data_IF_006481660419
#
_entry.id   IF_006481660419
#
_cell.length_a   1.000
_cell.length_b   1.000
_cell.length_c   1.000
_cell.angle_alpha   90.00
_cell.angle_beta   90.00
_cell.angle_gamma   90.00
#
_symmetry.space_group_name_H-M   'P 1'
#
loop_
_entity.id
_entity.type
_entity.pdbx_description
1 polymer ?
#
# COMPACT_ATOMS: atom_id res chain seq x y z
N UNK A 1 37.92 -56.33 21.22
CA UNK A 1 36.15 -56.88 20.54
C UNK A 1 35.57 -55.48 20.97
N UNK A 2 35.53 -55.04 19.89
CA UNK A 2 34.43 -53.71 20.02
C UNK A 2 32.88 -54.08 19.77
N UNK A 3 32.07 -54.03 20.73
CA UNK A 3 30.44 -54.15 20.86
C UNK A 3 29.70 -53.27 19.74
N UNK A 4 29.45 -53.22 18.55
CA UNK A 4 28.65 -52.91 17.52
C UNK A 4 27.35 -52.63 18.44
N UNK A 5 27.17 -51.75 18.69
CA UNK A 5 25.32 -51.39 19.57
C UNK A 5 24.97 -51.49 17.95
N UNK A 6 23.96 -52.02 17.39
CA UNK A 6 22.78 -52.40 16.39
C UNK A 6 21.49 -51.08 17.00
N UNK A 7 21.49 -50.19 16.60
CA UNK A 7 20.33 -49.47 16.83
C UNK A 7 19.25 -50.02 16.26
N UNK A 8 18.15 -50.27 16.96
CA UNK A 8 17.04 -51.36 16.54
C UNK A 8 16.11 -49.80 16.06
N UNK A 9 15.53 -50.04 14.72
CA UNK A 9 14.67 -49.67 13.82
C UNK A 9 13.66 -49.66 14.70
N UNK A 10 12.91 -48.54 15.19
CA UNK A 10 11.60 -48.27 15.65
C UNK A 10 10.60 -48.95 14.66
N UNK A 11 9.52 -49.51 15.13
CA UNK A 11 9.05 -49.83 14.07
C UNK A 11 7.59 -48.63 13.72
N UNK A 12 7.68 -48.29 12.71
CA UNK A 12 6.85 -47.62 12.42
C UNK A 12 5.92 -47.41 11.87
N UNK A 13 4.45 -47.50 13.54
CA UNK A 13 3.16 -47.60 13.53
C UNK A 13 2.63 -47.15 12.62
N UNK A 14 2.38 -46.29 11.73
CA UNK A 14 1.59 -45.24 10.60
C UNK A 14 1.84 -46.16 9.62
N UNK A 15 2.67 -47.32 9.76
CA UNK A 15 2.60 -48.12 8.21
C UNK A 15 1.31 -48.82 8.28
N UNK A 16 0.98 -49.30 9.32
CA UNK A 16 -0.23 -50.40 9.81
C UNK A 16 -1.79 -49.34 9.39
N UNK A 17 -1.73 -48.17 9.32
CA UNK A 17 -2.44 -47.25 9.26
C UNK A 17 -3.30 -46.77 7.65
N UNK A 18 -4.60 -47.05 7.61
CA UNK A 18 -4.80 -46.20 6.00
C UNK A 18 -4.57 -45.01 6.10
N UNK A 19 -4.53 -44.47 4.95
CA UNK A 19 -4.65 -42.97 4.48
C UNK A 19 -5.51 -42.16 4.78
N UNK A 20 -6.63 -42.22 5.38
CA UNK A 20 -7.52 -41.61 6.16
C UNK A 20 -6.84 -41.23 7.41
N UNK A 21 -6.41 -42.68 8.48
CA UNK A 21 -6.07 -42.72 9.71
C UNK A 21 -4.91 -41.74 9.97
N UNK A 22 -3.44 -42.16 8.57
CA UNK A 22 -2.54 -40.90 8.92
C UNK A 22 -3.45 -39.16 8.42
N UNK A 23 -4.26 -38.69 7.54
CA UNK A 23 -4.60 -37.89 7.42
C UNK A 23 -5.17 -36.91 8.78
N UNK A 24 -6.25 -38.11 9.35
CA UNK A 24 -7.00 -37.46 10.47
C UNK A 24 -5.82 -37.17 11.67
N UNK A 25 -4.44 -38.08 11.70
CA UNK A 25 -3.56 -38.04 12.89
C UNK A 25 -2.98 -36.41 12.44
N UNK A 26 -2.83 -36.59 11.13
CA UNK A 26 -1.87 -35.02 10.77
C UNK A 26 -2.75 -33.77 10.98
N UNK A 27 -3.92 -33.81 10.80
CA UNK A 27 -4.75 -33.01 11.40
C UNK A 27 -5.13 -32.84 12.68
N UNK A 28 -5.05 -33.71 13.81
CA UNK A 28 -5.19 -33.73 14.90
C UNK A 28 -4.09 -33.38 15.70
N UNK A 29 -2.59 -33.36 15.18
CA UNK A 29 -1.28 -33.00 15.92
C UNK A 29 -1.18 -31.40 15.10
N UNK A 30 -1.68 -31.21 13.89
CA UNK A 30 -1.48 -29.69 13.92
C UNK A 30 -2.30 -28.87 14.68
N UNK A 31 -3.39 -29.36 15.04
CA UNK A 31 -4.19 -28.55 16.37
C UNK A 31 -3.69 -28.57 17.41
N UNK A 32 -3.15 -29.87 17.76
CA UNK A 32 -2.47 -30.08 19.07
C UNK A 32 -0.76 -28.83 19.62
N UNK A 33 -0.54 -28.83 17.95
CA UNK A 33 0.59 -27.76 17.73
C UNK A 33 -0.10 -26.40 18.01
N UNK A 34 -0.83 -26.15 16.77
CA UNK A 34 -1.70 -24.48 17.19
C UNK A 34 -2.14 -24.31 18.69
N UNK A 35 -2.83 -25.05 19.17
CA UNK A 35 -2.87 -25.25 20.98
C UNK A 35 -1.65 -25.03 21.88
N UNK A 36 -0.80 -25.54 21.39
CA UNK A 36 0.72 -25.57 22.22
C UNK A 36 1.64 -23.97 22.46
N UNK A 37 1.10 -24.00 21.13
CA UNK A 37 1.47 -22.40 20.60
C UNK A 37 0.90 -21.49 21.66
N UNK A 38 0.07 -21.47 22.13
CA UNK A 38 -1.18 -20.79 23.02
C UNK A 38 -0.77 -20.72 24.56
N UNK A 39 -0.62 -21.97 25.05
CA UNK A 39 -0.87 -22.95 26.66
C UNK A 39 0.80 -22.49 27.08
N UNK A 40 1.68 -22.57 25.74
CA UNK A 40 3.30 -21.53 26.22
C UNK A 40 3.00 -19.69 26.66
N UNK A 41 2.29 -19.85 25.54
CA UNK A 41 2.24 -18.25 25.64
C UNK A 41 1.71 -17.70 26.87
N UNK A 42 0.47 -18.59 27.37
CA UNK A 42 -0.33 -18.49 28.49
C UNK A 42 0.69 -18.16 29.42
N UNK A 43 1.48 -19.58 29.99
CA UNK A 43 2.12 -19.83 30.74
C UNK A 43 3.82 -18.73 30.72
N UNK A 44 4.02 -18.70 30.14
CA UNK A 44 5.09 -17.28 29.89
C UNK A 44 4.54 -15.90 30.48
N UNK A 45 3.47 -15.87 29.91
CA UNK A 45 2.75 -14.48 30.46
C UNK A 45 2.54 -14.27 31.88
N UNK A 46 1.87 -15.96 32.30
CA UNK A 46 1.74 -15.91 34.10
C UNK A 46 3.24 -15.58 34.87
N UNK A 47 4.35 -15.90 34.28
CA UNK A 47 4.98 -16.19 34.39
C UNK A 47 5.61 -14.63 34.72
N UNK A 48 5.99 -13.94 33.23
CA UNK A 48 5.89 -12.65 33.49
C UNK A 48 5.34 -11.49 34.16
N UNK A 49 4.10 -11.27 33.93
CA UNK A 49 3.29 -10.57 34.96
C UNK A 49 3.03 -10.90 36.34
N UNK A 50 2.89 -11.74 37.24
CA UNK A 50 3.12 -12.90 38.19
C UNK A 50 4.75 -12.44 39.02
N UNK A 51 5.51 -12.01 37.98
CA UNK A 51 7.08 -11.80 38.19
C UNK A 51 7.68 -13.17 39.25
N UNK A 52 6.95 -14.30 38.73
CA UNK A 52 7.53 -15.75 39.10
C UNK A 52 9.19 -15.92 39.03
N UNK A 53 9.94 -15.76 37.97
CA UNK A 53 11.05 -15.12 38.17
C UNK A 53 11.65 -15.21 39.23
N UNK A 54 11.37 -14.35 40.01
CA UNK A 54 11.56 -14.03 41.69
C UNK A 54 11.88 -15.12 42.33
N UNK A 55 11.06 -16.08 42.07
CA UNK A 55 10.86 -17.16 43.25
C UNK A 55 12.27 -17.59 43.03
N UNK A 56 12.80 -17.97 42.00
CA UNK A 56 14.34 -18.30 41.86
C UNK A 56 15.51 -17.15 41.62
N UNK A 57 15.10 -15.90 42.28
CA UNK A 57 16.20 -15.24 42.24
C UNK A 57 16.43 -14.47 41.43
N UNK A 58 15.90 -14.84 40.01
CA UNK A 58 15.91 -13.47 38.67
C UNK A 58 15.38 -12.40 38.96
N UNK A 59 16.10 -11.50 38.55
CA UNK A 59 15.96 -9.82 38.89
C UNK A 59 14.94 -9.51 37.49
N UNK A 60 15.05 -10.24 36.61
CA UNK A 60 14.38 -9.82 35.37
C UNK A 60 13.44 -11.35 34.59
N UNK A 61 12.41 -11.17 33.77
CA UNK A 61 11.92 -11.92 32.99
C UNK A 61 13.01 -12.35 31.60
N UNK A 62 13.36 -11.66 31.57
CA UNK A 62 14.65 -12.02 30.28
C UNK A 62 15.82 -12.56 30.98
N UNK A 63 16.22 -12.47 32.00
CA UNK A 63 17.66 -13.18 32.85
C UNK A 63 17.09 -14.22 33.01
N UNK A 64 15.77 -14.94 33.91
CA UNK A 64 15.20 -16.03 33.63
C UNK A 64 15.20 -16.92 32.17
N UNK A 65 14.54 -16.58 31.50
CA UNK A 65 14.56 -16.65 29.87
C UNK A 65 15.90 -17.29 29.51
N UNK A 66 16.99 -16.23 29.52
CA UNK A 66 18.44 -17.10 29.34
C UNK A 66 19.02 -18.01 30.31
N UNK A 67 18.89 -17.91 31.19
CA UNK A 67 18.96 -19.54 32.03
C UNK A 67 18.05 -20.80 31.81
N UNK A 68 17.04 -20.36 31.54
CA UNK A 68 16.13 -21.40 31.33
C UNK A 68 16.10 -21.95 29.83
N UNK A 69 16.92 -20.98 29.38
CA UNK A 69 17.14 -21.09 27.89
C UNK A 69 18.19 -22.39 27.22
N UNK A 70 18.75 -22.68 28.84
CA UNK A 70 19.78 -23.10 28.50
C UNK A 70 20.32 -24.29 28.77
N UNK A 71 18.44 -24.63 29.82
CA UNK A 71 18.39 -26.13 30.75
C UNK A 71 17.08 -26.59 30.83
N UNK A 72 16.26 -25.89 30.49
CA UNK A 72 15.00 -26.27 30.60
C UNK A 72 14.13 -26.55 29.12
N UNK A 73 14.27 -24.79 28.57
CA UNK A 73 13.18 -24.93 27.23
C UNK A 73 14.19 -24.64 25.90
N UNK A 74 13.24 -25.01 24.98
CA UNK A 74 14.41 -25.22 24.13
C UNK A 74 14.36 -24.21 22.94
N UNK A 75 13.84 -23.21 23.74
CA UNK A 75 13.81 -21.49 22.92
C UNK A 75 14.04 -20.21 23.97
N UNK A 76 14.40 -19.12 23.21
CA UNK A 76 15.07 -18.27 23.67
C UNK A 76 14.06 -17.16 24.27
N UNK A 77 14.50 -15.73 25.07
CA UNK A 77 13.56 -15.04 25.24
C UNK A 77 13.06 -14.05 24.15
N UNK A 78 13.48 -13.75 22.92
CA UNK A 78 13.17 -13.47 21.67
C UNK A 78 11.70 -14.28 21.57
N UNK A 79 11.72 -15.69 21.16
CA UNK A 79 10.34 -16.13 21.11
C UNK A 79 10.08 -16.51 21.75
N UNK A 80 9.97 -16.63 23.03
CA UNK A 80 9.15 -16.02 24.52
C UNK A 80 8.31 -15.28 24.24
N UNK A 81 9.24 -13.86 24.08
CA UNK A 81 8.57 -12.93 23.55
C UNK A 81 6.93 -13.28 22.67
N UNK A 82 7.48 -13.93 21.38
CA UNK A 82 6.78 -13.90 20.84
C UNK A 82 4.87 -14.78 21.12
N UNK A 83 5.65 -16.01 21.74
CA UNK A 83 4.39 -17.04 21.72
C UNK A 83 3.75 -15.90 23.46
N UNK A 84 4.25 -14.97 24.12
CA UNK A 84 3.53 -14.12 24.63
C UNK A 84 2.34 -13.49 24.43
N UNK A 85 2.73 -12.49 22.81
CA UNK A 85 2.52 -11.49 22.27
C UNK A 85 0.64 -11.93 21.57
N UNK A 86 1.17 -13.61 20.59
CA UNK A 86 0.33 -14.21 20.24
C UNK A 86 -0.70 -14.66 21.07
N UNK A 87 -0.43 -15.14 22.25
CA UNK A 87 -1.44 -15.43 23.57
C UNK A 87 -2.22 -14.09 24.04
N UNK A 88 -1.29 -12.84 24.11
CA UNK A 88 -2.39 -11.76 23.92
C UNK A 88 -3.31 -11.05 23.27
N UNK A 89 -3.61 -11.77 21.76
CA UNK A 89 -4.26 -11.08 20.84
C UNK A 89 -4.98 -12.50 20.27
N UNK A 90 -4.69 -13.81 20.63
CA UNK A 90 -5.64 -14.72 20.34
C UNK A 90 -5.95 -15.74 21.19
N UNK A 91 -5.19 -15.67 22.21
CA UNK A 91 -5.63 -16.63 23.49
C UNK A 91 -7.17 -16.92 23.70
N UNK A 92 -8.19 -16.48 23.45
CA UNK A 92 -9.16 -17.09 23.51
C UNK A 92 -9.81 -17.80 22.24
N UNK A 93 -9.10 -17.62 21.37
CA UNK A 93 -9.60 -18.02 19.90
C UNK A 93 -8.48 -19.77 19.46
N UNK A 94 -8.03 -20.71 20.08
CA UNK A 94 -7.48 -21.77 20.18
C UNK A 94 -8.24 -22.43 18.98
N UNK A 95 -9.66 -22.33 19.24
CA UNK A 95 -10.08 -23.33 18.13
C UNK A 95 -10.47 -22.90 16.79
N UNK A 96 -9.91 -21.73 16.32
CA UNK A 96 -10.22 -20.57 15.21
C UNK A 96 -9.09 -20.70 14.56
N UNK A 97 -8.15 -20.87 15.30
CA UNK A 97 -6.27 -20.07 14.78
C UNK A 97 -6.06 -20.97 13.16
N UNK A 98 -6.67 -21.83 12.51
CA UNK A 98 -7.06 -22.89 11.75
C UNK A 98 -5.05 -22.84 11.20
N UNK A 99 -4.58 -23.65 12.76
CA UNK A 99 -3.55 -24.14 12.80
C UNK A 99 -1.64 -23.33 12.30
N UNK A 100 -2.29 -22.01 12.61
CA UNK A 100 -1.31 -21.12 11.75
C UNK A 100 0.43 -21.28 12.65
N UNK A 101 0.93 -20.83 11.86
CA UNK A 101 2.70 -20.52 12.52
C UNK A 101 2.55 -19.89 13.40
N UNK A 102 3.54 -19.94 14.53
CA UNK A 102 3.67 -18.63 15.40
C UNK A 102 4.15 -17.43 15.12
N UNK A 103 4.91 -18.14 13.72
CA UNK A 103 5.76 -16.46 13.15
C UNK A 103 4.76 -15.42 12.54
N UNK A 104 3.49 -16.28 11.91
CA UNK A 104 2.47 -15.50 11.35
C UNK A 104 1.24 -14.91 11.93
N UNK A 105 1.17 -15.23 12.93
CA UNK A 105 0.21 -14.68 14.07
C UNK A 105 0.68 -13.37 14.33
N UNK A 106 2.33 -13.72 14.75
CA UNK A 106 2.73 -13.14 15.89
C UNK A 106 3.26 -11.17 14.50
N UNK A 107 3.29 -12.01 13.11
CA UNK A 107 2.95 -10.13 11.97
C UNK A 107 1.88 -9.80 12.44
N UNK A 108 0.94 -10.62 11.77
CA UNK A 108 -0.72 -10.21 11.32
C UNK A 108 -1.23 -9.65 12.86
N UNK A 109 -0.68 -9.90 14.01
CA UNK A 109 -1.11 -9.45 15.27
C UNK A 109 -1.98 -8.16 15.39
N UNK A 110 -1.30 -6.81 14.23
CA UNK A 110 -1.50 -5.93 14.40
C UNK A 110 -2.51 -5.39 13.41
N UNK A 111 -2.72 -6.36 13.00
CA UNK A 111 -4.15 -5.99 11.60
C UNK A 111 -5.40 -5.99 12.17
N UNK A 112 -6.00 -4.96 10.95
CA UNK A 112 -7.58 -5.50 11.34
C UNK A 112 -8.26 -6.26 11.74
N UNK A 113 -9.48 -6.70 12.30
CA UNK A 113 -10.24 -8.33 13.04
C UNK A 113 -10.60 -8.79 11.78
N UNK A 114 -11.26 -7.78 10.76
CA UNK A 114 -12.06 -7.95 10.05
C UNK A 114 -11.14 -8.72 8.52
N UNK A 115 -10.25 -8.02 8.41
CA UNK A 115 -8.70 -8.54 7.73
C UNK A 115 -8.16 -10.01 8.83
N UNK A 116 -7.91 -10.25 9.39
CA UNK A 116 -7.68 -11.34 10.05
C UNK A 116 -9.19 -12.62 9.56
N UNK A 117 -9.94 -12.04 10.14
CA UNK A 117 -11.19 -13.14 10.08
C UNK A 117 -11.19 -13.75 8.81
N UNK A 118 -11.00 -13.30 7.43
CA UNK A 118 -10.94 -13.38 6.00
C UNK A 118 -10.07 -14.81 6.03
N UNK A 119 -8.90 -14.24 6.58
CA UNK A 119 -7.52 -14.92 5.91
C UNK A 119 -7.66 -15.93 6.62
N UNK A 120 -8.33 -16.37 8.22
CA UNK A 120 -8.50 -17.07 8.66
C UNK A 120 -9.23 -18.43 8.23
N UNK A 121 -10.84 -17.74 8.06
CA UNK A 121 -12.18 -18.30 7.34
C UNK A 121 -11.47 -19.17 6.25
N UNK A 122 -10.83 -18.47 5.18
CA UNK A 122 -10.29 -19.08 3.61
C UNK A 122 -9.19 -19.76 3.60
N UNK A 123 -8.89 -20.34 5.00
CA UNK A 123 -7.51 -20.88 5.39
C UNK A 123 -6.14 -20.99 4.54
N UNK A 124 -6.04 -19.52 4.25
CA UNK A 124 -4.75 -18.61 3.61
C UNK A 124 -3.99 -18.80 4.82
N UNK A 125 -4.41 -18.53 6.28
CA UNK A 125 -3.60 -18.12 7.09
C UNK A 125 -2.75 -19.50 7.47
N UNK A 126 -3.29 -20.83 7.19
CA UNK A 126 -2.36 -22.22 7.01
C UNK A 126 -0.88 -22.18 6.44
N UNK A 127 -1.72 -21.88 4.81
CA UNK A 127 -0.14 -22.08 3.97
C UNK A 127 0.42 -20.45 3.58
N UNK A 128 0.34 -19.46 4.51
CA UNK A 128 0.90 -18.34 4.51
C UNK A 128 2.37 -18.47 5.42
N UNK A 129 3.39 -17.97 4.67
CA UNK A 129 4.74 -17.82 5.00
C UNK A 129 4.52 -16.48 5.63
N UNK A 130 5.91 -16.60 6.64
CA UNK A 130 6.31 -15.01 7.26
C UNK A 130 6.56 -13.87 6.31
N UNK A 131 6.92 -14.06 5.28
CA UNK A 131 7.33 -13.18 4.32
C UNK A 131 6.00 -12.38 3.52
N UNK A 132 5.30 -13.76 3.52
CA UNK A 132 3.69 -13.43 2.74
C UNK A 132 3.08 -12.46 4.18
N UNK A 133 3.15 -13.05 4.80
CA UNK A 133 2.36 -12.16 6.14
C UNK A 133 3.42 -10.93 6.38
N UNK A 134 4.36 -10.80 6.49
CA UNK A 134 4.70 -9.53 6.40
C UNK A 134 4.92 -8.29 4.90
N UNK A 135 4.43 -8.68 4.14
CA UNK A 135 3.63 -8.30 2.47
C UNK A 135 2.81 -7.82 2.94
N UNK A 136 2.06 -8.22 3.09
CA UNK A 136 0.25 -8.60 3.44
C UNK A 136 0.26 -7.50 4.58
N UNK A 137 1.18 -7.54 5.59
CA UNK A 137 0.98 -6.08 6.94
C UNK A 137 1.83 -4.95 5.62
N UNK A 138 2.38 -5.30 5.04
CA UNK A 138 2.99 -3.64 4.45
C UNK A 138 1.87 -3.26 3.42
N UNK A 139 1.68 -3.79 2.92
CA UNK A 139 0.01 -3.38 1.48
C UNK A 139 -0.71 -3.12 2.57
N UNK A 140 -1.64 -3.81 3.66
CA UNK A 140 -2.22 -2.91 4.87
C UNK A 140 -1.90 -1.34 4.66
N UNK A 141 -0.69 -1.29 5.45
CA UNK A 141 -0.03 -0.32 6.04
C UNK A 141 -0.38 1.11 5.26
N UNK A 142 0.90 0.74 3.49
CA UNK A 142 0.29 1.01 2.29
C UNK A 142 -1.05 1.73 2.20
N UNK A 143 -2.07 0.94 2.22
CA UNK A 143 -3.19 1.39 2.00
C UNK A 143 -4.15 2.25 2.82
N UNK A 144 -3.75 1.88 4.15
CA UNK A 144 -4.10 2.95 5.73
C UNK A 144 -3.48 3.87 5.08
N UNK A 145 -2.32 4.20 4.62
CA UNK A 145 -1.39 5.96 4.61
C UNK A 145 -2.63 6.38 3.57
N UNK A 146 -2.30 5.90 2.12
CA UNK A 146 -3.59 6.70 1.59
C UNK A 146 -4.97 7.03 1.46
N UNK A 147 -5.38 6.05 2.62
CA UNK A 147 -6.77 6.29 2.98
C UNK A 147 -6.97 8.04 3.64
N UNK A 148 -5.40 7.33 4.79
CA UNK A 148 -5.69 8.89 5.16
C UNK A 148 -5.16 10.25 4.66
N UNK A 149 -4.58 10.20 3.44
CA UNK A 149 -3.90 11.56 2.38
C UNK A 149 -5.38 11.56 1.88
N UNK A 150 -6.59 10.99 1.11
CA UNK A 150 -7.51 11.38 0.55
C UNK A 150 -8.86 11.31 1.76
N UNK A 151 -8.52 11.14 2.93
CA UNK A 151 -9.28 11.69 3.55
C UNK A 151 -8.91 13.30 4.12
N UNK A 152 -8.03 13.59 4.39
CA UNK A 152 -7.49 14.84 4.33
C UNK A 152 -7.35 16.14 3.32
N UNK A 153 -8.03 15.32 2.31
CA UNK A 153 -8.22 16.15 0.77
C UNK A 153 -9.67 16.37 1.04
N UNK A 154 -10.50 15.35 1.27
CA UNK A 154 -11.94 15.44 1.03
C UNK A 154 -12.08 16.29 2.50
N UNK A 155 -11.67 16.14 3.35
CA UNK A 155 -12.10 17.61 4.45
C UNK A 155 -11.36 18.91 3.99
N UNK A 156 -10.49 19.20 3.20
CA UNK A 156 -10.00 20.50 2.73
C UNK A 156 -10.97 20.68 1.56
N UNK A 157 -11.44 19.87 0.87
CA UNK A 157 -12.72 20.37 -0.37
C UNK A 157 -14.13 20.50 0.71
N UNK A 158 -14.33 19.78 1.74
CA UNK A 158 -15.45 20.33 2.29
C UNK A 158 -15.56 21.95 2.68
N UNK A 159 -14.33 22.20 3.41
CA UNK A 159 -14.30 23.35 3.74
C UNK A 159 -14.00 24.10 2.88
N UNK A 160 -13.73 24.11 1.71
CA UNK A 160 -13.49 25.11 0.43
C UNK A 160 -15.30 25.52 0.01
N UNK A 161 -15.65 24.22 0.08
CA UNK A 161 -17.07 23.79 -0.48
C UNK A 161 -17.75 24.86 0.55
N UNK A 162 -17.71 24.65 1.45
CA UNK A 162 -18.79 25.66 2.43
C UNK A 162 -18.11 27.27 2.36
N UNK A 163 -16.75 27.64 2.43
CA UNK A 163 -16.78 28.86 2.01
C UNK A 163 -17.08 29.34 0.57
N UNK A 164 -17.34 29.05 -0.39
CA UNK A 164 -17.94 29.05 -1.68
C UNK A 164 -19.37 29.58 -1.39
N UNK A 165 -19.74 28.23 -0.58
CA UNK A 165 -21.30 28.42 -0.60
C UNK A 165 -22.00 29.66 0.55
N UNK A 166 -20.76 29.94 1.49
CA UNK A 166 -21.09 31.14 2.13
C UNK A 166 -21.07 32.63 1.41
N UNK A 167 -19.89 32.52 0.35
CA UNK A 167 -19.80 33.46 -0.70
C UNK A 167 -20.93 33.60 -1.89
N UNK A 168 -20.69 32.70 -2.24
CA UNK A 168 -22.45 32.80 -3.04
C UNK A 168 -23.73 33.20 -2.56
N UNK A 169 -24.12 32.50 -1.24
CA UNK A 169 -24.93 33.54 -0.48
C UNK A 169 -25.05 35.11 0.26
N UNK A 170 -23.63 35.44 0.41
CA UNK A 170 -23.48 36.79 0.49
C UNK A 170 -23.54 37.62 -1.09
N UNK A 171 -22.94 37.12 -2.17
CA UNK A 171 -23.50 37.67 -3.32
C UNK A 171 -25.16 37.96 -4.13
N UNK A 172 -25.80 36.81 -3.64
CA UNK A 172 -27.11 36.93 -3.91
C UNK A 172 -28.08 37.72 -2.77
N UNK A 173 -27.74 37.60 -1.78
CA UNK A 173 -28.36 38.35 -0.80
C UNK A 173 -28.08 40.17 -0.91
N UNK A 174 -26.60 40.46 -1.53
CA UNK A 174 -26.30 41.98 -1.79
C UNK A 174 -26.82 41.62 -3.66
N UNK A 175 -26.83 41.11 -4.90
CA UNK A 175 -27.70 41.50 -5.79
C UNK A 175 -29.60 41.75 -5.36
N UNK A 176 -29.58 40.83 -4.09
CA UNK A 176 -31.56 41.12 -4.15
C UNK A 176 -31.42 42.44 -3.08
N UNK A 177 -30.52 43.79 -2.64
CA UNK A 177 -30.37 44.64 -2.01
C UNK A 177 -30.20 45.56 -2.90
N UNK A 178 -29.31 45.35 -3.75
CA UNK A 178 -29.21 46.13 -4.82
C UNK A 178 -30.31 46.40 -5.90
N UNK A 179 -31.02 45.51 -5.92
CA UNK A 179 -32.66 45.34 -6.68
C UNK A 179 -33.50 45.81 -6.13
N UNK A 180 -33.78 45.75 -4.39
CA UNK A 180 -35.13 46.86 -4.09
C UNK A 180 -34.25 48.12 -3.91
N UNK A 181 -33.33 48.62 -3.87
CA UNK A 181 -32.80 49.66 -3.70
C UNK A 181 -32.95 50.49 -5.29
N UNK A 182 -32.77 49.70 -6.55
CA UNK A 182 -32.90 50.64 -7.46
C UNK A 182 -34.92 50.34 -7.98
N UNK A 183 -35.73 49.83 -7.36
CA UNK A 183 -37.02 49.46 -7.20
C UNK A 183 -37.68 50.79 -6.96
N UNK A 184 -37.04 51.12 -5.35
CA UNK A 184 -37.31 52.39 -4.28
C UNK A 184 -37.23 53.77 -5.10
N UNK A 185 -35.99 53.53 -5.79
CA UNK A 185 -35.48 54.97 -6.63
C UNK A 185 -36.50 54.45 -7.89
N UNK A 186 -37.07 53.92 -8.53
CA UNK A 186 -37.95 54.33 -9.60
C UNK A 186 -39.01 54.54 -9.22
N UNK A 187 -39.57 53.98 -7.56
CA UNK A 187 -41.07 54.55 -6.64
C UNK A 187 -40.97 55.78 -6.32
N UNK A 188 -40.02 56.31 -6.01
CA UNK A 188 -40.31 57.49 -5.02
C UNK A 188 -40.79 58.61 -6.19
N UNK A 189 -41.46 59.30 -5.72
CA UNK A 189 -41.91 60.69 -6.07
C UNK A 189 -41.38 61.64 -6.36
N UNK A 190 -40.64 62.45 -7.04
CA UNK A 190 -39.98 63.70 -7.44
C UNK A 190 -40.78 64.75 -6.80
N UNK A 191 -40.55 64.89 -5.57
CA UNK A 191 -41.19 66.15 -5.03
C UNK A 191 -40.30 67.75 -5.30
N UNK A 192 -41.42 67.97 -6.13
CA UNK A 192 -41.13 69.59 -6.50
C UNK A 192 -41.59 70.50 -5.65
N UNK A 193 -40.47 71.17 -4.91
CA UNK A 193 -40.59 72.66 -4.34
C UNK A 193 -39.74 73.56 -5.35
N UNK A 194 -40.94 74.46 -6.05
CA UNK A 194 -40.94 74.86 -6.93
C UNK A 194 -40.14 76.42 -7.12
N UNK A 195 -38.57 76.71 -6.65
CA UNK A 195 -38.40 78.28 -7.25
C UNK A 195 -38.11 77.36 -8.99
N UNK A 196 -38.55 77.78 -9.47
CA UNK A 196 -38.66 77.27 -11.01
C UNK A 196 -37.46 77.15 -11.84
N UNK A 197 -36.78 76.04 -11.78
CA UNK A 197 -35.41 76.41 -12.57
C UNK A 197 -35.60 76.23 -13.59
N UNK A 198 -35.35 76.79 -15.03
CA UNK A 198 -36.21 77.03 -16.34
C UNK A 198 -36.06 76.05 -16.71
N UNK A 199 -36.78 75.48 -17.76
CA UNK A 199 -37.00 74.42 -18.61
C UNK A 199 -36.22 73.90 -19.15
N UNK A 200 -35.13 74.93 -19.78
CA UNK A 200 -33.89 74.60 -20.06
C UNK A 200 -32.56 73.51 -19.21
N UNK A 201 -32.84 73.87 -17.92
CA UNK A 201 -31.98 73.60 -16.86
C UNK A 201 -32.85 72.02 -16.44
N UNK A 202 -33.80 72.23 -16.43
CA UNK A 202 -34.29 70.76 -16.12
C UNK A 202 -33.93 69.84 -17.52
N UNK A 203 -33.93 70.02 -18.32
CA UNK A 203 -34.26 69.40 -19.57
C UNK A 203 -32.67 68.94 -19.78
N UNK A 204 -31.82 69.83 -19.69
CA UNK A 204 -30.28 69.64 -19.40
C UNK A 204 -30.03 68.80 -18.73
N UNK A 205 -30.25 68.68 -17.03
CA UNK A 205 -30.05 67.73 -16.77
C UNK A 205 -30.42 66.66 -16.40
N UNK A 206 -31.63 65.90 -17.05
CA UNK A 206 -32.41 64.26 -17.20
C UNK A 206 -31.12 64.32 -18.73
N UNK A 207 -31.13 65.28 -19.46
CA UNK A 207 -30.26 64.77 -20.85
C UNK A 207 -29.09 64.13 -20.31
N UNK A 208 -28.45 65.13 -19.34
CA UNK A 208 -27.04 64.96 -18.90
C UNK A 208 -27.04 63.27 -17.97
N UNK A 209 -27.94 63.28 -16.96
CA UNK A 209 -28.08 61.75 -16.37
C UNK A 209 -28.70 60.98 -16.98
N UNK A 210 -29.24 60.92 -18.30
CA UNK A 210 -29.72 60.03 -19.02
C UNK A 210 -28.20 59.45 -19.91
N UNK A 211 -27.52 60.16 -20.79
CA UNK A 211 -26.27 60.08 -21.13
C UNK A 211 -25.27 59.81 -20.11
N UNK A 212 -24.83 59.68 -18.96
CA UNK A 212 -23.94 59.29 -17.86
C UNK A 212 -24.30 57.82 -17.73
N UNK A 213 -25.88 57.68 -17.46
CA UNK A 213 -26.73 56.55 -17.19
C UNK A 213 -26.73 55.38 -18.15
N UNK A 214 -26.64 55.71 -19.67
CA UNK A 214 -26.28 55.00 -20.88
C UNK A 214 -24.68 55.11 -21.26
N UNK A 215 -23.98 55.53 -20.71
CA UNK A 215 -22.51 55.62 -21.00
C UNK A 215 -21.98 54.47 -20.44
N UNK A 216 -22.29 54.90 -18.62
CA UNK A 216 -22.01 53.45 -17.44
C UNK A 216 -22.25 52.28 -17.87
N UNK A 217 -23.93 52.27 -18.41
CA UNK A 217 -24.22 50.91 -19.15
C UNK A 217 -23.48 50.23 -20.21
N UNK A 218 -23.17 50.87 -20.99
CA UNK A 218 -22.26 50.89 -22.39
C UNK A 218 -21.04 50.38 -21.88
N UNK A 219 -20.80 50.79 -21.15
CA UNK A 219 -19.06 50.38 -20.17
C UNK A 219 -18.64 49.22 -19.63
N UNK A 220 -19.89 49.32 -18.50
CA UNK A 220 -19.85 48.02 -17.88
C UNK A 220 -20.65 46.60 -18.76
N UNK A 221 -21.42 46.76 -19.64
CA UNK A 221 -21.72 46.11 -20.31
C UNK A 221 -20.38 45.87 -21.63
N UNK A 222 -19.69 46.46 -22.49
CA UNK A 222 -18.13 46.51 -23.04
C UNK A 222 -17.40 45.54 -21.95
N UNK A 223 -17.64 45.70 -20.84
CA UNK A 223 -16.15 45.29 -19.68
C UNK A 223 -16.70 43.48 -19.07
N UNK A 224 -18.15 43.89 -19.38
CA UNK A 224 -18.70 41.87 -18.85
C UNK A 224 -18.46 41.09 -20.31
N UNK A 225 -18.95 42.17 -21.70
CA UNK A 225 -18.29 41.04 -22.70
C UNK A 225 -17.28 40.76 -23.26
N UNK A 226 -16.13 41.48 -22.60
CA UNK A 226 -14.71 40.72 -22.86
C UNK A 226 -14.30 39.83 -22.02
N UNK A 227 -14.91 40.25 -20.03
CA UNK A 227 -14.31 38.84 -19.38
C UNK A 227 -14.94 37.68 -19.91
N UNK A 228 -16.56 37.57 -20.27
CA UNK A 228 -16.67 36.48 -21.36
C UNK A 228 -16.03 35.93 -22.07
N UNK A 229 -15.43 36.47 -23.16
CA UNK A 229 -14.71 36.31 -24.17
C UNK A 229 -13.66 35.69 -23.71
N UNK A 230 -12.39 36.00 -22.94
CA UNK A 230 -11.29 35.69 -22.40
C UNK A 230 -11.61 34.11 -21.38
N UNK A 231 -12.42 34.07 -20.33
CA UNK A 231 -13.61 33.21 -19.66
C UNK A 231 -13.48 31.68 -21.04
N UNK A 232 -14.22 32.50 -22.23
CA UNK A 232 -14.72 31.63 -23.21
C UNK A 232 -13.19 31.00 -23.83
N UNK A 233 -12.10 31.68 -23.86
CA UNK A 233 -10.81 31.27 -24.47
C UNK A 233 -10.08 30.48 -23.47
N UNK A 234 -10.02 31.03 -22.36
CA UNK A 234 -9.19 30.37 -20.93
C UNK A 234 -9.75 28.34 -21.10
N UNK A 235 -11.42 28.81 -20.92
CA UNK A 235 -12.25 27.23 -21.16
C UNK A 235 -11.62 26.39 -22.48
N UNK A 236 -11.34 26.84 -22.80
CA UNK A 236 -11.65 25.98 -24.56
C UNK A 236 -9.86 25.46 -24.45
N UNK A 237 -9.04 26.03 -24.05
CA UNK A 237 -7.41 25.96 -23.80
C UNK A 237 -7.30 24.57 -22.84
N UNK A 238 -8.19 25.41 -21.66
CA UNK A 238 -7.82 24.15 -20.75
C UNK A 238 -9.01 22.69 -20.97
N UNK A 239 -9.75 22.52 -21.70
CA UNK A 239 -9.86 21.45 -22.53
C UNK A 239 -9.21 21.07 -23.28
N UNK A 240 -8.15 21.82 -24.15
CA UNK A 240 -7.37 20.83 -25.10
C UNK A 240 -6.30 20.54 -24.32
N UNK A 241 -5.59 20.76 -23.30
CA UNK A 241 -4.78 20.70 -22.49
C UNK A 241 -5.10 19.41 -21.50
N UNK A 242 -6.05 19.61 -21.02
CA UNK A 242 -7.31 18.14 -20.69
C UNK A 242 -7.03 17.22 -21.62
N UNK A 243 -7.30 16.75 -22.93
CA UNK A 243 -7.36 16.01 -24.06
C UNK A 243 -5.57 15.05 -24.12
N UNK A 244 -4.96 16.22 -24.48
CA UNK A 244 -3.46 16.37 -24.54
C UNK A 244 -3.17 15.00 -23.39
N UNK A 245 -3.34 15.59 -22.45
CA UNK A 245 -2.93 14.85 -21.08
C UNK A 245 -3.86 13.20 -21.04
N UNK A 246 -4.60 13.24 -21.10
CA UNK A 246 -5.57 11.57 -21.49
C UNK A 246 -5.12 11.16 -22.26
N UNK A 247 -4.59 11.39 -23.39
CA UNK A 247 -4.41 10.74 -24.81
C UNK A 247 -2.86 10.29 -24.86
N UNK A 248 -1.48 11.14 -23.86
CA UNK A 248 -0.97 10.99 -23.18
C UNK A 248 -0.93 9.64 -22.47
N UNK A 249 -1.71 9.54 -21.59
CA UNK A 249 -1.45 8.93 -20.84
C UNK A 249 -2.24 7.08 -20.45
N UNK A 250 -3.10 7.51 -21.84
CA UNK A 250 -3.93 6.22 -22.30
C UNK A 250 -2.59 5.68 -22.98
N UNK A 251 -1.70 6.25 -23.99
CA UNK A 251 -0.77 5.97 -25.26
C UNK A 251 -0.20 5.37 -23.86
N UNK A 252 0.38 5.65 -22.71
CA UNK A 252 1.35 5.34 -22.04
C UNK A 252 1.14 4.00 -21.19
N UNK A 253 0.30 3.93 -20.81
CA UNK A 253 -1.13 2.87 -20.19
C UNK A 253 -0.52 1.43 -21.60
N UNK A 254 -1.21 1.81 -22.26
CA UNK A 254 -1.12 0.91 -23.56
C UNK A 254 0.22 0.62 -23.73
N UNK A 255 1.03 1.18 -23.67
CA UNK A 255 2.69 1.08 -24.25
C UNK A 255 2.99 0.20 -23.22
N UNK A 256 2.64 0.52 -21.53
CA UNK A 256 3.08 -0.29 -20.26
C UNK A 256 2.38 -2.02 -20.39
N UNK A 257 0.97 -2.17 -20.49
CA UNK A 257 0.45 -3.05 -20.97
C UNK A 257 0.76 -3.86 -21.71
N UNK A 258 1.28 -3.40 -22.95
CA UNK A 258 1.82 -4.27 -23.82
C UNK A 258 3.10 -4.51 -23.67
N UNK A 259 4.23 -4.10 -23.39
CA UNK A 259 5.29 -4.04 -22.75
C UNK A 259 5.09 -5.66 -21.89
N UNK A 260 4.77 -5.42 -20.30
CA UNK A 260 4.03 -6.28 -19.08
C UNK A 260 3.37 -7.61 -20.12
N UNK A 261 2.96 -8.00 -21.10
CA UNK A 261 2.25 -8.73 -21.35
C UNK A 261 3.26 -9.45 -22.54
N UNK A 262 4.22 -8.73 -23.46
CA UNK A 262 5.31 -9.47 -23.91
C UNK A 262 6.25 -9.94 -22.99
N UNK A 263 6.64 -9.44 -22.08
CA UNK A 263 7.67 -9.90 -21.18
C UNK A 263 6.86 -11.30 -20.18
N UNK A 264 5.81 -11.21 -20.01
CA UNK A 264 5.17 -12.64 -19.87
C UNK A 264 5.00 -13.78 -20.62
N UNK A 265 4.99 -13.20 -22.14
CA UNK A 265 4.90 -14.78 -22.78
C UNK A 265 6.13 -15.14 -23.21
N UNK A 266 7.12 -14.44 -23.53
CA UNK A 266 8.53 -14.58 -23.61
C UNK A 266 9.31 -15.45 -22.32
N UNK A 267 8.33 -15.07 -21.03
CA UNK A 267 9.38 -15.75 -19.50
C UNK A 267 8.41 -17.20 -19.52
N UNK A 268 7.41 -17.07 -19.98
CA UNK A 268 6.50 -18.66 -19.91
C UNK A 268 7.35 -19.26 -21.28
N UNK A 269 7.61 -18.97 -22.11
CA UNK A 269 7.89 -19.45 -23.47
C UNK A 269 9.45 -20.31 -23.19
N UNK A 270 10.44 -19.50 -22.09
CA UNK A 270 11.81 -20.01 -22.25
C UNK A 270 11.54 -20.98 -21.02
N UNK A 271 10.31 -20.30 -19.71
CA UNK A 271 10.07 -21.74 -18.88
C UNK A 271 9.61 -23.20 -19.88
N UNK A 272 8.94 -23.28 -20.56
CA UNK A 272 8.63 -24.40 -21.26
C UNK A 272 9.89 -24.71 -22.31
N UNK A 273 10.61 -24.35 -22.63
CA UNK A 273 11.79 -24.77 -22.78
C UNK A 273 12.76 -25.63 -22.53
N UNK A 274 13.16 -24.84 -21.15
CA UNK A 274 13.97 -25.73 -19.77
C UNK A 274 13.69 -26.91 -19.67
N UNK A 275 11.84 -26.59 -19.62
CA UNK A 275 10.92 -28.21 -19.09
C UNK A 275 11.54 -29.22 -19.86
N UNK A 276 10.94 -28.56 -21.64
CA UNK A 276 11.94 -29.86 -22.42
C UNK A 276 12.56 -30.25 -22.43
N UNK A 277 14.19 -29.39 -22.34
CA UNK A 277 15.24 -29.81 -22.51
C UNK A 277 15.35 -30.82 -21.35
N UNK A 278 14.79 -30.61 -19.73
CA UNK A 278 15.17 -31.49 -18.83
C UNK A 278 14.25 -32.93 -19.21
N UNK A 279 13.31 -32.72 -19.82
CA UNK A 279 12.60 -34.03 -20.04
C UNK A 279 13.63 -34.66 -21.10
N UNK A 280 14.09 -34.31 -21.64
CA UNK A 280 14.79 -34.70 -22.86
C UNK A 280 16.20 -35.53 -22.23
N UNK A 281 16.67 -35.12 -20.90
CA UNK A 281 17.71 -35.71 -20.22
C UNK A 281 17.95 -36.90 -19.95
N UNK A 282 18.67 -37.94 -20.37
CA UNK A 282 18.82 -39.68 -20.32
C UNK A 282 19.38 -39.92 -18.56
N UNK A 283 20.37 -38.95 -18.16
CA UNK A 283 20.62 -38.78 -17.07
C UNK A 283 21.18 -37.33 -16.07
N UNK A 284 21.17 -37.75 -14.72
CA UNK A 284 21.04 -36.82 -13.94
C UNK A 284 21.98 -35.84 -13.97
N UNK A 285 23.35 -36.09 -14.27
CA UNK A 285 24.29 -35.24 -14.62
C UNK A 285 24.23 -34.39 -15.82
N UNK A 286 23.38 -34.87 -17.07
CA UNK A 286 23.08 -34.18 -18.18
C UNK A 286 21.69 -33.45 -17.76
N UNK A 287 20.93 -33.31 -17.03
CA UNK A 287 19.90 -32.34 -15.80
C UNK A 287 20.53 -31.47 -15.12
N UNK A 288 21.58 -31.61 -14.83
CA UNK A 288 22.18 -30.58 -13.57
C UNK A 288 23.19 -29.61 -14.59
N UNK A 289 23.67 -30.08 -15.50
CA UNK A 289 23.87 -29.15 -16.89
C UNK A 289 22.73 -28.16 -17.45
N UNK A 290 22.28 -28.97 -17.71
CA UNK A 290 21.48 -28.19 -18.90
C UNK A 290 20.52 -27.34 -17.51
N UNK A 291 20.38 -27.41 -16.46
CA UNK A 291 20.08 -26.37 -15.63
C UNK A 291 20.79 -24.87 -15.01
N UNK A 292 22.41 -25.49 -14.93
CA UNK A 292 23.44 -24.79 -15.01
C UNK A 292 23.57 -23.80 -15.95
N UNK A 293 23.13 -23.97 -17.55
CA UNK A 293 23.64 -23.77 -18.49
C UNK A 293 22.95 -22.48 -18.59
N UNK A 294 21.18 -23.07 -18.20
CA UNK A 294 20.15 -21.70 -18.23
C UNK A 294 19.80 -20.86 -17.58
N UNK A 295 20.38 -21.15 -16.38
CA UNK A 295 20.53 -19.85 -15.27
C UNK A 295 22.07 -19.30 -15.42
N UNK A 296 23.28 -19.75 -16.14
CA UNK A 296 23.94 -18.65 -16.24
C UNK A 296 23.93 -17.82 -17.81
N UNK A 297 22.85 -18.37 -18.24
CA UNK A 297 22.98 -17.57 -19.28
C UNK A 297 21.61 -16.44 -19.37
N UNK A 298 21.00 -16.75 -18.86
CA UNK A 298 19.05 -15.96 -17.62
C UNK A 298 20.59 -15.05 -17.39
N UNK A 299 21.40 -15.04 -16.17
CA UNK A 299 21.75 -14.27 -15.43
C UNK A 299 23.22 -13.62 -16.12
N UNK A 300 23.56 -13.69 -17.08
CA UNK A 300 24.40 -13.14 -18.22
C UNK A 300 23.72 -12.37 -19.31
N UNK A 301 22.35 -13.04 -19.63
CA UNK A 301 21.28 -11.84 -20.27
C UNK A 301 20.48 -10.66 -19.53
N UNK A 302 20.16 -10.82 -18.45
CA UNK A 302 19.73 -9.54 -17.38
C UNK A 302 21.04 -9.10 -16.58
N UNK A 303 22.55 -9.89 -16.64
CA UNK A 303 23.34 -8.46 -16.61
C UNK A 303 23.67 -7.51 -17.37
N UNK A 304 23.64 -8.25 -18.64
CA UNK A 304 23.66 -7.19 -19.77
C UNK A 304 22.49 -5.50 -19.91
N UNK A 305 21.26 -6.41 -19.49
CA UNK A 305 20.08 -5.88 -19.42
C UNK A 305 20.10 -4.29 -18.44
N UNK A 306 20.59 -4.51 -17.11
CA UNK A 306 20.72 -4.47 -15.83
C UNK A 306 22.05 -3.26 -16.51
N UNK A 307 23.40 -3.25 -16.79
CA UNK A 307 24.56 -2.34 -16.93
C UNK A 307 23.72 -1.49 -18.44
N UNK A 308 23.06 -1.92 -19.17
CA UNK A 308 22.44 -0.95 -20.60
C UNK A 308 21.42 0.27 -19.41
N UNK A 309 20.43 0.17 -18.30
CA UNK A 309 19.45 0.22 -17.96
C UNK A 309 20.60 1.74 -16.82
N UNK A 310 21.39 0.93 -16.37
CA UNK A 310 22.18 1.81 -16.06
C UNK A 310 23.18 2.70 -16.55
N UNK A 311 23.14 2.60 -17.83
CA UNK A 311 23.75 3.56 -18.64
C UNK A 311 23.22 4.48 -19.16
N UNK A 312 21.65 4.24 -19.53
CA UNK A 312 20.81 5.31 -19.49
C UNK A 312 20.29 6.16 -19.04
N UNK A 313 20.88 6.07 -17.28
CA UNK A 313 20.54 7.07 -16.07
C UNK A 313 21.18 8.71 -16.80
N UNK A 314 20.15 9.46 -16.77
CA UNK A 314 20.75 10.82 -17.31
C UNK A 314 21.57 11.50 -16.17
N UNK A 315 20.92 11.47 -14.76
CA UNK A 315 21.28 12.28 -13.76
C UNK A 315 22.78 11.46 -13.20
N UNK A 316 23.72 12.49 -12.95
CA UNK A 316 24.72 11.98 -12.46
C UNK A 316 25.18 11.13 -11.09
N UNK A 317 24.20 12.30 -10.18
CA UNK A 317 24.52 11.38 -8.77
C UNK A 317 23.88 10.22 -8.63
N UNK A 318 22.72 10.42 -9.17
CA UNK A 318 22.34 9.12 -9.51
C UNK A 318 22.54 7.68 -9.84
N UNK A 319 23.15 8.16 -11.13
CA UNK A 319 24.15 6.78 -11.79
C UNK A 319 25.13 6.55 -11.33
N UNK A 320 26.13 7.28 -10.26
CA UNK A 320 27.39 6.93 -9.14
C UNK A 320 26.62 6.19 -8.05
N UNK A 321 25.32 6.64 -7.51
CA UNK A 321 24.65 5.70 -6.87
C UNK A 321 24.42 4.49 -6.56
N UNK A 322 23.90 4.49 -7.86
CA UNK A 322 23.20 3.36 -8.27
C UNK A 322 24.60 2.24 -9.05
N UNK A 323 25.67 2.91 -9.83
CA UNK A 323 27.26 1.91 -9.94
C UNK A 323 27.58 1.45 -8.17
N UNK A 324 27.42 2.39 -7.46
CA UNK A 324 28.00 1.52 -6.07
C UNK A 324 26.85 0.60 -5.36
N UNK A 325 25.86 0.58 -5.81
CA UNK A 325 25.31 -0.61 -5.56
C UNK A 325 25.15 -1.98 -6.02
N UNK A 326 25.31 -1.56 -7.82
CA UNK A 326 25.67 -2.66 -8.48
C UNK A 326 27.00 -3.37 -8.10
N UNK A 327 28.12 -2.48 -7.72
CA UNK A 327 29.36 -3.06 -7.63
C UNK A 327 29.26 -3.99 -6.10
N UNK A 328 28.65 -3.49 -5.40
CA UNK A 328 28.32 -4.20 -3.85
C UNK A 328 27.51 -5.41 -3.83
N UNK A 329 26.33 -5.62 -5.41
CA UNK A 329 25.59 -6.75 -5.38
C UNK A 329 26.46 -7.73 -6.26
N UNK A 330 27.48 -7.36 -7.34
CA UNK A 330 28.49 -8.25 -7.71
C UNK A 330 29.34 -8.89 -6.83
N UNK A 331 30.17 -8.00 -5.91
CA UNK A 331 30.79 -8.33 -4.91
C UNK A 331 30.30 -9.41 -3.86
N UNK A 332 29.08 -8.91 -3.23
CA UNK A 332 28.39 -10.03 -2.75
C UNK A 332 28.44 -11.68 -3.46
N UNK A 333 27.79 -11.68 -4.84
CA UNK A 333 27.92 -12.57 -5.47
C UNK A 333 29.43 -13.24 -5.14
N UNK A 334 30.29 -12.73 -5.48
CA UNK A 334 31.61 -13.02 -5.74
C UNK A 334 32.12 -13.80 -4.51
N UNK A 335 31.85 -12.73 -3.27
CA UNK A 335 31.89 -13.73 -1.99
C UNK A 335 31.46 -14.68 -1.74
N UNK A 336 29.71 -15.01 -2.12
CA UNK A 336 29.30 -16.58 -2.19
C UNK A 336 30.11 -17.31 -2.88
N UNK A 337 30.40 -17.30 -4.66
CA UNK A 337 31.06 -17.93 -4.94
C UNK A 337 32.38 -18.36 -4.60
N UNK A 338 33.63 -17.46 -3.95
CA UNK A 338 34.66 -17.99 -3.19
C UNK A 338 34.10 -18.79 -1.75
N UNK A 339 33.06 -18.82 -1.18
CA UNK A 339 33.08 -19.46 0.16
C UNK A 339 33.50 -21.30 -0.38
N UNK A 340 34.10 -21.81 -0.58
CA UNK A 340 34.93 -23.26 -0.37
C UNK A 340 33.61 -24.24 0.46
N UNK A 341 33.17 -25.19 -0.54
CA UNK A 341 32.31 -26.09 0.34
C UNK A 341 33.30 -26.41 1.65
N UNK A 342 32.21 -26.43 2.19
CA UNK A 342 32.94 -27.19 3.68
C UNK A 342 32.25 -28.41 3.59
#
# INVERSE_FOLDING_TARGET
MEETTIISSQHNECLDWSLEQIDQSIVAHSYDMARSILEIGKALKAIEDGKKYTEKGYSSFKEYMEDASAHTFEFKYTQARKHIRVYERFGGRLDKLNCAKIEVLDVLRDIPEEDFEKLNDSGELNAMSKREAEELKAKLEAANEQICLLTAENDKIAVEKEKITADCNSFKAERDEYYEQMKGLESRPVETVIAEPSEELLRSIREEAAKEAEKNMVSAKSEYEKAIKELKKEKKAAESRVKEIEEAHKKELDDMSASLGADKAATDERIKELERKLQSAEKPADSELIEFKFYFAETQDNLKKFLNALDKVSDPEKKEKFKGAAIKFVEAILGDLKKESL
#
